data_IF_373589303254
#
_entry.id   IF_373589303254
#
_cell.length_a   1.000
_cell.length_b   1.000
_cell.length_c   1.000
_cell.angle_alpha   90.00
_cell.angle_beta   90.00
_cell.angle_gamma   90.00
#
_symmetry.space_group_name_H-M   'P 1'
#
loop_
_entity.id
_entity.type
_entity.pdbx_description
1 polymer ?
#
# COMPACT_ATOMS: atom_id res chain seq x y z
N UNK A 1 -7.13 -15.45 -5.93
CA UNK A 1 -7.53 -13.84 -5.45
C UNK A 1 -7.83 -14.15 -4.20
N UNK A 2 -7.00 -13.97 -2.99
CA UNK A 2 -7.44 -13.66 -1.26
C UNK A 2 -7.83 -11.87 -1.82
N UNK A 3 -8.38 -11.05 -2.06
CA UNK A 3 -8.59 -9.64 -1.65
C UNK A 3 -9.40 -10.01 -0.58
N UNK A 4 -8.27 -9.45 0.80
CA UNK A 4 -8.52 -9.26 2.03
C UNK A 4 -8.04 -8.19 2.84
N UNK A 5 -7.35 -7.71 1.80
CA UNK A 5 -6.56 -6.38 2.72
C UNK A 5 -7.41 -5.34 3.73
N UNK A 6 -7.36 -4.88 4.50
CA UNK A 6 -7.55 -3.68 5.43
C UNK A 6 -8.74 -2.64 4.21
N UNK A 7 -7.84 -2.14 3.28
CA UNK A 7 -7.80 -1.30 2.29
C UNK A 7 -9.16 -1.48 1.34
N UNK A 8 -9.52 -2.55 1.64
CA UNK A 8 -10.89 -2.86 0.81
C UNK A 8 -12.01 -2.34 1.47
N UNK A 9 -12.44 -2.46 2.87
CA UNK A 9 -13.26 -2.42 3.74
C UNK A 9 -13.53 -1.13 3.80
N UNK A 10 -12.33 0.02 4.07
CA UNK A 10 -12.49 1.01 4.15
C UNK A 10 -13.44 2.27 3.37
N UNK A 11 -13.17 2.06 2.19
CA UNK A 11 -14.35 2.92 1.28
C UNK A 11 -15.63 2.12 1.36
N UNK A 12 -15.58 0.94 1.80
CA UNK A 12 -16.97 0.32 1.78
C UNK A 12 -18.05 0.85 3.29
N UNK A 13 -17.05 1.28 4.08
CA UNK A 13 -17.39 2.32 5.40
C UNK A 13 -17.81 3.89 5.39
N UNK A 14 -17.32 3.74 4.43
CA UNK A 14 -17.50 5.47 3.93
C UNK A 14 -18.68 5.44 3.15
N UNK A 15 -18.99 4.92 2.51
CA UNK A 15 -20.46 4.27 1.35
C UNK A 15 -21.60 4.36 2.67
N UNK A 16 -21.28 3.47 3.24
CA UNK A 16 -22.32 3.08 4.21
C UNK A 16 -22.50 4.26 5.31
N UNK A 17 -21.68 5.06 5.20
CA UNK A 17 -21.73 6.08 6.25
C UNK A 17 -22.65 7.12 6.00
N UNK A 18 -23.40 7.11 5.18
CA UNK A 18 -24.07 8.07 4.21
C UNK A 18 -24.41 9.76 4.58
N UNK A 19 -23.33 9.98 4.21
CA UNK A 19 -22.54 11.43 4.47
C UNK A 19 -22.09 11.79 5.59
N UNK A 20 -22.14 11.22 6.61
CA UNK A 20 -21.74 10.93 8.58
C UNK A 20 -20.36 11.00 8.41
N UNK A 21 -19.66 10.37 7.75
CA UNK A 21 -18.21 10.19 7.59
C UNK A 21 -17.93 11.54 6.48
N UNK A 22 -17.26 12.29 7.10
CA UNK A 22 -16.16 13.55 6.13
C UNK A 22 -14.83 13.22 6.41
N UNK A 23 -14.20 13.88 5.29
CA UNK A 23 -12.43 13.34 5.14
C UNK A 23 -11.88 13.92 6.73
N UNK A 24 -12.00 14.61 7.50
CA UNK A 24 -11.54 14.37 8.46
C UNK A 24 -11.85 13.45 9.42
N UNK A 25 -13.18 12.83 9.38
CA UNK A 25 -13.59 11.73 10.48
C UNK A 25 -13.18 10.65 9.30
N UNK A 26 -12.90 10.58 8.29
CA UNK A 26 -12.25 9.05 7.60
C UNK A 26 -10.31 9.58 7.74
N UNK A 27 -9.58 10.36 8.16
CA UNK A 27 -8.44 10.60 8.07
C UNK A 27 -7.91 9.69 10.02
N UNK A 28 -9.19 10.58 11.02
CA UNK A 28 -9.15 10.02 11.71
C UNK A 28 -9.12 8.71 12.33
N UNK A 29 -9.65 7.92 11.14
CA UNK A 29 -9.96 6.53 10.97
C UNK A 29 -8.58 5.87 10.47
N UNK A 30 -8.25 6.27 9.75
CA UNK A 30 -6.94 6.11 9.03
C UNK A 30 -5.88 6.18 9.98
N UNK A 31 -5.85 7.34 10.60
CA UNK A 31 -4.63 7.24 11.89
C UNK A 31 -4.70 6.50 13.01
N UNK A 32 -5.80 6.05 13.17
CA UNK A 32 -6.64 5.11 14.42
C UNK A 32 -6.15 3.81 13.95
N UNK A 33 -6.57 2.75 12.76
CA UNK A 33 -5.92 1.63 12.38
C UNK A 33 -4.46 2.13 12.10
N UNK A 34 -3.85 2.64 12.20
CA UNK A 34 -2.14 3.05 11.64
C UNK A 34 -1.95 2.92 13.08
N UNK A 35 -1.94 3.21 14.26
CA UNK A 35 -0.98 3.59 15.46
C UNK A 35 -1.88 2.14 16.28
N UNK A 36 -3.21 1.63 15.95
CA UNK A 36 -3.50 0.65 17.03
C UNK A 36 -2.20 -0.52 16.96
N UNK A 37 -2.94 -0.90 18.37
CA UNK A 37 -1.62 -2.28 18.86
C UNK A 37 -2.31 -3.33 17.78
N UNK A 38 -3.12 -3.24 17.32
CA UNK A 38 -3.29 -4.36 16.64
C UNK A 38 -2.48 -4.59 14.99
N UNK A 39 -2.37 -3.53 14.64
CA UNK A 39 -1.69 -3.26 13.35
C UNK A 39 0.12 -3.48 13.45
N UNK A 40 0.39 -2.91 14.89
CA UNK A 40 1.82 -2.99 15.19
C UNK A 40 2.28 -3.96 15.57
N UNK A 41 1.35 -5.31 16.31
CA UNK A 41 1.50 -6.68 16.20
C UNK A 41 1.50 -7.32 15.14
N UNK A 42 0.15 -7.10 14.12
CA UNK A 42 0.24 -7.52 12.93
C UNK A 42 1.82 -7.48 11.66
N UNK A 43 2.74 -6.73 12.02
CA UNK A 43 4.10 -6.57 11.93
C UNK A 43 5.40 -6.66 12.33
N UNK A 44 5.55 -6.22 13.60
CA UNK A 44 6.09 -7.27 14.40
C UNK A 44 7.55 -7.93 14.50
N UNK A 45 7.30 -8.73 13.98
CA UNK A 45 8.03 -9.86 13.56
C UNK A 45 7.94 -10.18 11.89
N UNK A 46 7.61 -8.85 11.28
CA UNK A 46 8.09 -8.89 9.56
C UNK A 46 9.61 -8.18 9.61
N UNK A 47 10.35 -8.30 8.37
CA UNK A 47 11.58 -7.30 7.84
C UNK A 47 11.55 -6.95 6.80
N UNK A 48 11.45 -5.80 6.48
CA UNK A 48 11.46 -5.42 5.14
C UNK A 48 12.28 -5.93 3.93
N UNK A 49 13.81 -6.46 4.57
CA UNK A 49 14.64 -7.01 3.92
C UNK A 49 15.00 -8.29 4.37
N UNK A 50 13.80 -9.19 4.88
CA UNK A 50 14.10 -10.92 5.06
C UNK A 50 13.71 -11.11 3.20
N UNK A 51 14.77 -12.22 3.45
CA UNK A 51 14.85 -12.85 1.76
C UNK A 51 13.38 -13.31 1.31
N UNK A 52 12.54 -14.07 2.60
CA UNK A 52 11.28 -14.51 2.18
C UNK A 52 10.16 -13.26 1.73
N UNK A 53 10.28 -11.67 2.19
CA UNK A 53 9.88 -10.84 1.67
C UNK A 53 10.60 -10.21 0.05
N UNK A 54 11.31 -10.59 -0.18
CA UNK A 54 12.19 -9.91 -1.07
C UNK A 54 11.58 -11.07 -2.48
N UNK A 55 11.54 -12.25 -2.34
CA UNK A 55 11.19 -13.55 -2.70
C UNK A 55 9.78 -13.38 -3.36
N UNK A 56 9.31 -12.60 -2.62
CA UNK A 56 7.39 -12.19 -2.42
C UNK A 56 7.33 -11.06 -3.64
N UNK A 57 8.48 -10.33 -3.43
CA UNK A 57 8.23 -8.60 -4.77
C UNK A 57 8.87 -9.50 -5.50
N UNK A 58 9.73 -10.46 -5.57
CA UNK A 58 9.90 -10.77 -7.24
C UNK A 58 8.88 -12.06 -7.94
N UNK A 59 8.42 -12.96 -7.45
CA UNK A 59 7.36 -13.77 -7.93
C UNK A 59 6.06 -12.05 -8.28
N UNK A 60 5.81 -11.83 -7.27
CA UNK A 60 5.00 -10.84 -7.38
C UNK A 60 5.07 -9.78 -8.80
N UNK A 61 6.04 -9.18 -9.12
CA UNK A 61 6.37 -8.50 -10.50
C UNK A 61 6.36 -9.11 -11.04
N UNK A 62 6.67 -10.63 -11.23
CA UNK A 62 6.92 -11.77 -12.53
C UNK A 62 5.16 -12.22 -12.93
N UNK A 63 4.54 -12.14 -11.74
CA UNK A 63 2.79 -12.57 -12.20
C UNK A 63 2.13 -11.22 -12.36
N UNK A 64 2.29 -10.42 -12.12
CA UNK A 64 2.38 -8.81 -12.26
C UNK A 64 1.59 -8.76 -13.83
N UNK A 65 2.85 -9.31 -14.77
CA UNK A 65 3.31 -9.28 -16.02
C UNK A 65 2.35 -9.88 -16.74
N UNK A 66 2.02 -11.05 -16.01
CA UNK A 66 1.34 -11.47 -16.74
C UNK A 66 -0.40 -11.15 -17.05
N UNK A 67 -0.51 -9.87 -16.11
CA UNK A 67 -1.80 -9.41 -16.39
C UNK A 67 -2.95 -10.66 -16.60
N UNK A 68 -3.11 -11.20 -15.49
CA UNK A 68 -4.17 -12.48 -15.62
C UNK A 68 -5.60 -11.84 -14.99
N UNK A 69 -5.60 -10.88 -13.95
CA UNK A 69 -6.52 -10.30 -13.22
C UNK A 69 -6.84 -9.07 -14.16
N UNK A 70 -7.79 -8.38 -14.58
CA UNK A 70 -7.60 -6.90 -14.85
C UNK A 70 -7.58 -6.23 -13.60
N UNK A 71 -7.93 -6.59 -12.91
CA UNK A 71 -8.13 -5.34 -11.54
C UNK A 71 -7.01 -5.64 -10.50
N UNK A 72 -5.67 -6.47 -10.92
CA UNK A 72 -4.59 -6.41 -9.88
C UNK A 72 -3.78 -5.33 -10.67
N UNK A 73 -2.50 -5.76 -9.60
CA UNK A 73 -1.62 -4.54 -9.71
C UNK A 73 -0.12 -4.98 -10.70
N UNK A 74 -0.30 -4.15 -11.32
CA UNK A 74 1.35 -4.02 -12.32
C UNK A 74 2.53 -3.46 -11.51
N UNK A 75 3.50 -4.14 -11.20
CA UNK A 75 4.77 -3.08 -11.13
C UNK A 75 6.14 -3.63 -11.18
N UNK A 76 7.19 -3.09 -11.34
CA UNK A 76 8.51 -3.81 -11.06
C UNK A 76 9.10 -3.60 -9.89
N UNK A 77 10.41 -4.09 -9.50
CA UNK A 77 10.85 -4.66 -8.32
C UNK A 77 12.00 -4.83 -8.79
N UNK A 78 13.06 -4.13 -7.75
CA UNK A 78 14.72 -4.06 -7.98
C UNK A 78 15.01 -3.94 -6.49
N UNK A 79 16.28 -4.55 -6.42
CA UNK A 79 16.43 -4.61 -5.10
C UNK A 79 18.04 -4.49 -5.11
N UNK A 80 18.71 -4.31 -4.32
CA UNK A 80 19.91 -4.48 -3.60
C UNK A 80 20.01 -4.68 -2.35
N UNK A 81 20.69 -5.99 -1.74
CA UNK A 81 20.85 -6.70 -0.53
C UNK A 81 22.51 -6.13 -0.28
N UNK A 82 23.64 -5.75 -0.73
CA UNK A 82 24.41 -5.06 -0.09
C UNK A 82 24.49 -3.69 0.09
N UNK A 83 23.38 -3.37 0.04
CA UNK A 83 23.08 -1.88 0.34
C UNK A 83 21.50 -2.08 1.37
N UNK A 84 20.89 -2.51 2.29
CA UNK A 84 19.75 -2.67 2.16
C UNK A 84 18.62 -2.06 1.98
N UNK A 85 18.46 -1.60 0.96
CA UNK A 85 17.29 -1.02 -0.20
C UNK A 85 16.89 -1.67 -1.55
N UNK A 86 15.47 -1.25 -1.81
CA UNK A 86 14.77 -1.70 -2.41
C UNK A 86 14.27 -0.46 -3.37
N UNK A 87 13.32 -1.23 -4.35
CA UNK A 87 12.70 -0.34 -5.47
C UNK A 87 11.10 -1.05 -5.91
N UNK A 88 10.21 -0.24 -5.63
CA UNK A 88 9.37 -0.78 -6.11
C UNK A 88 8.22 0.25 -6.93
N UNK A 89 8.22 -0.09 -8.53
CA UNK A 89 7.31 1.25 -9.63
C UNK A 89 6.29 0.37 -9.57
N UNK A 90 5.25 1.14 -8.95
CA UNK A 90 3.97 0.60 -9.24
C UNK A 90 3.50 1.26 -10.65
N UNK A 91 2.89 0.64 -11.37
CA UNK A 91 2.51 1.12 -13.18
C UNK A 91 0.70 1.32 -12.68
N UNK A 92 0.38 0.17 -11.89
CA UNK A 92 -1.00 0.18 -11.86
C UNK A 92 -1.53 -0.53 -10.27
N UNK A 93 -2.77 -0.34 -9.58
CA UNK A 93 -2.95 -0.36 -8.53
C UNK A 93 -4.22 -0.91 -8.13
N UNK A 94 -3.98 -1.93 -7.53
CA UNK A 94 -5.54 -2.54 -7.40
C UNK A 94 -6.97 -2.10 -6.80
N UNK A 95 -6.30 -1.02 -5.77
CA UNK A 95 -7.48 -0.64 -4.80
C UNK A 95 -7.44 0.81 -5.75
N UNK A 96 -6.57 1.67 -6.48
CA UNK A 96 -7.10 2.76 -7.44
C UNK A 96 -8.16 2.29 -8.41
N UNK A 97 -7.44 1.04 -8.77
CA UNK A 97 -8.90 0.59 -9.84
C UNK A 97 -10.66 0.34 -9.29
N UNK A 98 -10.36 -0.44 -8.25
CA UNK A 98 -11.68 -0.11 -7.14
C UNK A 98 -11.80 0.95 -6.92
N UNK A 99 -11.29 2.28 -6.62
CA UNK A 99 -11.87 3.38 -6.20
C UNK A 99 -12.40 4.02 -6.96
N UNK A 100 -11.72 4.03 -8.42
CA UNK A 100 -12.10 4.58 -9.56
C UNK A 100 -13.68 3.99 -9.77
N UNK A 101 -13.79 2.15 -9.38
CA UNK A 101 -14.79 1.93 -10.48
C UNK A 101 -16.03 2.28 -8.98
N UNK A 102 -15.80 2.67 -8.25
CA UNK A 102 -16.77 3.27 -7.11
C UNK A 102 -17.11 4.66 -6.83
N UNK A 103 -16.16 5.87 -7.85
CA UNK A 103 -16.12 6.99 -7.87
C UNK A 103 -15.49 7.25 -6.82
N UNK A 104 -14.51 7.17 -5.70
CA UNK A 104 -14.35 6.67 -4.27
C UNK A 104 -12.41 7.62 -4.76
N UNK A 105 -11.75 7.78 -5.70
CA UNK A 105 -10.37 8.37 -6.04
C UNK A 105 -10.18 9.32 -4.83
N UNK A 106 -11.03 10.41 -4.69
CA UNK A 106 -10.79 11.62 -3.84
C UNK A 106 -10.46 10.64 -1.97
N UNK A 107 -10.65 9.73 -1.53
CA UNK A 107 -10.28 8.92 -0.84
C UNK A 107 -8.86 8.39 -0.69
N UNK A 108 -8.55 8.07 -2.36
CA UNK A 108 -6.73 7.26 -1.96
C UNK A 108 -5.64 8.16 -1.78
N UNK A 109 -5.40 9.53 -1.61
CA UNK A 109 -4.89 10.26 -0.99
C UNK A 109 -4.29 10.13 0.65
N UNK A 110 -5.43 9.44 1.09
CA UNK A 110 -5.98 9.61 2.56
C UNK A 110 -5.28 8.34 2.80
N UNK A 111 -5.68 6.97 2.17
CA UNK A 111 -5.44 5.79 1.61
C UNK A 111 -4.02 5.23 2.00
N UNK A 112 -3.53 5.95 0.94
CA UNK A 112 -2.06 5.58 0.52
C UNK A 112 -1.30 6.01 1.60
N UNK A 113 -1.49 7.01 2.59
CA UNK A 113 -0.54 7.12 4.06
C UNK A 113 -0.26 5.82 4.64
N UNK A 114 -1.27 5.16 4.81
CA UNK A 114 -1.14 3.86 5.51
C UNK A 114 0.32 3.07 5.04
N UNK A 115 0.98 3.21 3.88
CA UNK A 115 2.20 2.62 3.14
C UNK A 115 3.14 3.13 4.37
N UNK A 116 3.15 4.12 5.05
CA UNK A 116 4.41 4.74 5.77
C UNK A 116 4.70 4.12 7.08
N UNK A 117 3.69 3.67 7.77
CA UNK A 117 3.46 3.06 8.78
C UNK A 117 3.50 2.05 8.97
N UNK A 118 3.22 1.06 7.68
CA UNK A 118 3.68 -0.26 7.35
C UNK A 118 5.06 -0.72 7.26
N UNK A 119 4.89 0.09 6.44
CA UNK A 119 7.02 -0.13 6.16
C UNK A 119 7.75 0.20 7.40
N UNK A 120 7.57 0.86 8.28
CA UNK A 120 7.86 1.45 9.83
C UNK A 120 7.95 0.04 10.08
N UNK A 121 6.78 -0.42 10.58
CA UNK A 121 6.58 -1.34 11.30
C UNK A 121 7.81 -3.04 11.08
N UNK A 122 8.07 -2.78 10.01
CA UNK A 122 8.93 -3.97 8.94
C UNK A 122 10.14 -3.90 9.38
N UNK A 123 10.38 -2.30 10.12
CA UNK A 123 11.80 -1.88 10.00
C UNK A 123 12.42 -1.28 8.70
N UNK A 124 11.90 -0.53 7.97
CA UNK A 124 12.14 0.29 6.99
C UNK A 124 12.03 1.34 7.07
N UNK A 125 12.12 2.11 6.24
CA UNK A 125 11.81 3.67 5.57
C UNK A 125 11.53 4.16 4.32
N UNK A 126 10.00 4.28 4.14
CA UNK A 126 9.32 4.74 2.77
C UNK A 126 10.02 5.98 2.27
N UNK A 127 10.43 5.85 1.21
CA UNK A 127 10.85 7.48 0.71
C UNK A 127 9.87 7.56 -0.68
N UNK A 128 9.14 8.46 -1.00
CA UNK A 128 7.90 8.50 -2.21
C UNK A 128 7.63 10.03 -2.79
N UNK A 129 8.14 9.70 -3.98
CA UNK A 129 7.99 11.44 -4.29
C UNK A 129 6.44 11.23 -5.12
N UNK A 130 6.10 10.39 -5.91
CA UNK A 130 4.84 10.23 -6.60
C UNK A 130 3.90 8.65 -6.40
N UNK A 131 2.48 9.37 -6.47
CA UNK A 131 1.44 8.23 -6.38
C UNK A 131 0.36 8.18 -6.76
N UNK A 132 0.11 7.39 -7.80
CA UNK A 132 -0.85 6.42 -8.57
C UNK A 132 -2.38 7.01 -7.65
N UNK A 133 -2.49 7.18 -6.19
CA UNK A 133 -3.65 7.69 -5.48
C UNK A 133 -3.69 9.35 -5.00
N UNK A 134 -2.91 9.95 -5.94
CA UNK A 134 -2.80 11.26 -5.86
C UNK A 134 -3.12 12.16 -7.00
N UNK A 135 -2.68 11.35 -8.26
CA UNK A 135 -2.54 11.62 -9.28
C UNK A 135 -1.70 11.38 -10.42
N UNK A 136 -0.63 10.97 -9.78
CA UNK A 136 0.30 10.91 -10.52
C UNK A 136 0.77 9.31 -11.73
N UNK A 137 1.78 9.35 -12.32
CA UNK A 137 1.48 8.16 -13.74
C UNK A 137 2.03 7.18 -12.75
N UNK A 138 3.03 7.04 -11.70
CA UNK A 138 3.23 6.17 -10.59
C UNK A 138 2.99 6.04 -9.65
N UNK A 139 3.45 4.90 -8.72
CA UNK A 139 3.79 4.75 -7.50
C UNK A 139 5.67 4.86 -7.38
N UNK A 140 6.63 5.39 -7.17
CA UNK A 140 7.54 5.05 -7.14
C UNK A 140 8.45 5.22 -5.46
N UNK A 141 7.92 3.64 -4.67
CA UNK A 141 8.45 3.33 -4.08
C UNK A 141 10.04 2.79 -3.97
N UNK A 142 10.66 3.63 -3.24
CA UNK A 142 12.15 3.57 -2.53
C UNK A 142 12.40 3.07 -0.64
N UNK A 143 12.31 1.66 -0.61
CA UNK A 143 12.56 1.14 1.00
C UNK A 143 13.95 1.04 1.40
N UNK A 144 14.24 1.88 2.39
CA UNK A 144 15.50 1.50 2.89
C UNK A 144 15.63 1.23 4.11
N UNK A 145 16.34 0.88 4.90
CA UNK A 145 16.74 -0.25 6.23
C UNK A 145 16.77 1.44 6.91
N UNK A 146 15.70 0.80 8.01
CA UNK A 146 15.75 1.89 9.66
C UNK A 146 16.99 1.83 10.50
N UNK A 147 17.46 3.14 10.17
CA UNK A 147 18.68 2.87 11.17
C UNK A 147 18.70 3.04 12.45
#
# INVERSE_FOLDING_TARGET
>A
MKYGSIGSLIPSYYKAGEGKIDLDVFDGMINAICTSDIMKSMYKNKNCFDQKEIDKYVRGSERSKKREYPMDWLFDFSYDLSVPEYFVTYHECGVCKIARQENMMFLMPHMCLMDYPTIEYKGGKLIRTKTLGNGDDCCDFHVVKKG
#
